data_IF_934972551655
#
_entry.id   IF_934972551655
#
_cell.length_a   1.000
_cell.length_b   1.000
_cell.length_c   1.000
_cell.angle_alpha   90.00
_cell.angle_beta   90.00
_cell.angle_gamma   90.00
#
_symmetry.space_group_name_H-M   'P 1'
#
loop_
_entity.id
_entity.type
_entity.pdbx_description
1 polymer ?
#
# COMPACT_ATOMS: atom_id res chain seq x y z
N UNK A 1 21.52 -10.12 -20.77
CA UNK A 1 20.91 -10.37 -19.69
C UNK A 1 20.08 -8.72 -19.06
N UNK A 2 21.07 -7.63 -18.39
CA UNK A 2 20.16 -6.76 -17.97
C UNK A 2 18.54 -5.80 -18.53
N UNK A 3 18.64 -6.35 -19.92
CA UNK A 3 17.07 -6.14 -20.13
C UNK A 3 16.22 -6.46 -20.16
N UNK A 4 16.00 -7.74 -19.62
CA UNK A 4 15.27 -8.51 -19.57
C UNK A 4 14.82 -8.54 -17.79
N UNK A 5 15.43 -8.23 -16.67
CA UNK A 5 15.36 -7.94 -15.39
C UNK A 5 14.58 -6.88 -15.43
N UNK A 6 14.85 -5.48 -16.42
CA UNK A 6 14.06 -4.03 -16.07
C UNK A 6 12.46 -3.95 -16.46
N UNK A 7 12.63 -5.13 -17.66
CA UNK A 7 11.08 -4.99 -18.18
C UNK A 7 9.58 -5.52 -17.29
N UNK A 8 10.32 -6.87 -16.65
CA UNK A 8 9.80 -7.53 -15.60
C UNK A 8 9.12 -6.97 -14.32
N UNK A 9 10.72 -5.79 -13.80
CA UNK A 9 9.85 -5.06 -12.62
C UNK A 9 9.03 -3.82 -13.38
N UNK A 10 9.32 -3.64 -14.14
CA UNK A 10 8.22 -2.16 -14.91
C UNK A 10 6.99 -3.07 -15.01
N UNK A 11 6.53 -4.16 -15.37
CA UNK A 11 5.49 -4.71 -15.60
C UNK A 11 4.40 -4.60 -14.35
N UNK A 12 5.68 -5.52 -13.06
CA UNK A 12 4.83 -5.87 -11.67
C UNK A 12 4.36 -4.43 -11.34
N UNK A 13 5.19 -3.18 -11.48
CA UNK A 13 4.77 -1.96 -11.06
C UNK A 13 3.43 -1.37 -11.18
N UNK A 14 3.02 -2.14 -12.32
CA UNK A 14 1.28 -1.28 -13.13
C UNK A 14 0.84 -2.49 -12.52
N UNK A 15 0.73 -3.13 -12.63
CA UNK A 15 -0.57 -4.47 -11.76
C UNK A 15 -0.98 -3.96 -10.35
N UNK A 16 -0.63 -2.94 -9.73
CA UNK A 16 -0.45 -2.48 -8.47
C UNK A 16 -1.17 -3.58 -7.52
N UNK A 17 -0.39 -5.03 -7.63
CA UNK A 17 -0.41 -5.84 -6.47
C UNK A 17 -0.97 -5.97 -5.38
N UNK A 18 -1.02 -6.67 -4.20
CA UNK A 18 -0.46 -6.62 -2.96
C UNK A 18 0.73 -6.81 -2.23
N UNK A 19 1.38 -6.08 -1.20
CA UNK A 19 2.78 -6.44 -1.43
C UNK A 19 2.85 -7.74 -0.58
N UNK A 20 3.05 -8.69 -1.18
CA UNK A 20 3.30 -10.39 -1.00
C UNK A 20 4.70 -10.15 -1.19
N UNK A 21 5.08 -11.59 -0.35
CA UNK A 21 6.62 -12.48 -0.50
C UNK A 21 6.88 -12.44 -2.06
N UNK A 22 8.16 -12.69 -2.43
CA UNK A 22 8.50 -13.07 -3.87
C UNK A 22 8.27 -13.98 -4.34
N UNK A 23 8.00 -15.20 -3.61
CA UNK A 23 7.48 -16.77 -4.18
C UNK A 23 5.72 -16.80 -4.21
N UNK A 24 5.30 -15.85 -3.78
CA UNK A 24 4.05 -15.85 -4.33
C UNK A 24 3.13 -15.10 -5.25
N UNK A 25 3.81 -14.46 -6.28
CA UNK A 25 4.03 -13.58 -7.13
C UNK A 25 4.09 -14.20 -8.83
N UNK A 26 3.00 -14.15 -9.27
CA UNK A 26 2.87 -14.72 -10.49
C UNK A 26 3.30 -13.24 -11.71
N UNK A 27 4.35 -13.17 -12.55
CA UNK A 27 5.03 -12.14 -13.09
C UNK A 27 3.72 -11.68 -13.97
N UNK A 28 2.90 -12.04 -14.25
CA UNK A 28 1.56 -11.55 -15.29
C UNK A 28 0.37 -11.45 -14.76
N UNK A 29 0.13 -11.48 -13.30
CA UNK A 29 -1.21 -10.91 -12.39
C UNK A 29 -0.77 -11.08 -11.22
N UNK A 30 -1.99 -10.24 -10.31
CA UNK A 30 -1.60 -10.08 -9.07
C UNK A 30 -2.42 -11.16 -8.50
N UNK A 31 -3.08 -12.21 -9.10
CA UNK A 31 -4.13 -13.19 -8.68
C UNK A 31 -3.22 -14.52 -8.85
N UNK A 32 -3.27 -15.29 -7.71
CA UNK A 32 -2.80 -16.57 -7.12
C UNK A 32 -3.54 -17.72 -8.42
N UNK A 33 -2.79 -18.78 -8.42
CA UNK A 33 -3.15 -20.24 -9.43
C UNK A 33 -4.85 -20.33 -9.22
N UNK A 34 -5.08 -20.67 -7.77
CA UNK A 34 -6.37 -20.31 -7.29
C UNK A 34 -7.13 -19.71 -7.12
N UNK A 35 -6.71 -18.47 -6.95
CA UNK A 35 -7.83 -17.33 -7.28
C UNK A 35 -8.03 -17.29 -8.63
N UNK A 36 -7.37 -18.22 -9.57
CA UNK A 36 -7.87 -17.78 -11.26
C UNK A 36 -8.45 -18.62 -11.92
N UNK A 37 -8.57 -20.05 -10.75
CA UNK A 37 -9.28 -21.11 -11.09
C UNK A 37 -10.90 -20.62 -10.20
N UNK A 38 -10.91 -20.16 -9.20
CA UNK A 38 -12.10 -19.40 -8.44
C UNK A 38 -13.10 -18.74 -9.63
N UNK A 39 -11.89 -17.41 -10.24
CA UNK A 39 -12.99 -16.91 -11.27
C UNK A 39 -13.09 -17.24 -12.46
N UNK A 40 -12.63 -18.59 -12.94
CA UNK A 40 -13.00 -19.51 -13.93
C UNK A 40 -14.44 -19.86 -13.83
N UNK A 41 -14.42 -20.52 -12.65
CA UNK A 41 -15.59 -20.98 -12.37
C UNK A 41 -16.82 -20.32 -12.03
N UNK A 42 -16.77 -19.29 -11.61
CA UNK A 42 -17.34 -18.02 -11.21
C UNK A 42 -18.32 -17.53 -12.35
N UNK A 43 -17.09 -17.28 -13.40
CA UNK A 43 -16.95 -16.83 -14.86
C UNK A 43 -17.99 -17.99 -15.59
N UNK A 44 -17.74 -19.20 -15.45
CA UNK A 44 -18.30 -20.04 -16.24
C UNK A 44 -19.68 -20.25 -16.00
N UNK A 45 -19.99 -20.62 -14.12
CA UNK A 45 -21.63 -20.91 -13.89
C UNK A 45 -22.30 -19.44 -14.60
N UNK A 46 -21.90 -17.86 -14.57
CA UNK A 46 -22.73 -17.06 -15.34
C UNK A 46 -22.55 -16.89 -17.22
N UNK A 47 -21.52 -17.68 -17.39
CA UNK A 47 -21.48 -17.77 -18.62
C UNK A 47 -21.51 -19.09 -19.68
N UNK A 48 -22.99 -19.92 -19.44
CA UNK A 48 -22.38 -21.51 -20.31
C UNK A 48 -22.16 -21.45 -21.59
N UNK A 49 -22.46 -20.06 -22.17
CA UNK A 49 -22.07 -19.85 -23.62
C UNK A 49 -20.78 -19.56 -24.52
N UNK A 50 -19.78 -19.29 -22.93
CA UNK A 50 -18.62 -18.82 -23.54
C UNK A 50 -17.93 -19.22 -21.91
N UNK A 51 -17.67 -20.24 -21.79
CA UNK A 51 -16.82 -20.87 -21.07
C UNK A 51 -15.41 -21.06 -20.81
N UNK A 52 -14.39 -21.01 -20.04
CA UNK A 52 -13.29 -21.33 -20.20
C UNK A 52 -12.97 -22.42 -20.14
N UNK A 53 -12.62 -23.33 -20.64
CA UNK A 53 -12.40 -24.95 -20.68
C UNK A 53 -11.01 -24.70 -20.21
N UNK A 54 -10.29 -24.57 -19.80
CA UNK A 54 -8.31 -24.48 -19.42
C UNK A 54 -8.27 -24.65 -18.22
N UNK A 55 -7.38 -24.64 -18.00
CA UNK A 55 -7.11 -25.59 -16.24
C UNK A 55 -5.42 -24.85 -16.55
N UNK A 56 -5.11 -23.93 -17.28
CA UNK A 56 -3.70 -23.61 -17.53
C UNK A 56 -3.93 -21.58 -16.92
N UNK A 57 -3.26 -21.65 -15.86
CA UNK A 57 -3.57 -20.61 -15.34
C UNK A 57 -3.48 -19.18 -16.05
N UNK A 58 -2.44 -19.32 -16.54
CA UNK A 58 -2.31 -18.28 -17.80
C UNK A 58 -2.88 -17.81 -18.82
N UNK A 59 -3.83 -19.08 -19.75
CA UNK A 59 -4.40 -19.12 -20.17
C UNK A 59 -6.10 -18.29 -20.06
N UNK A 60 -6.41 -18.98 -18.53
CA UNK A 60 -7.59 -18.26 -17.87
C UNK A 60 -7.80 -16.94 -17.87
N UNK A 61 -6.52 -16.73 -17.14
CA UNK A 61 -6.00 -14.81 -16.93
C UNK A 61 -6.20 -14.22 -18.78
N UNK A 62 -5.40 -14.39 -19.47
CA UNK A 62 -5.48 -14.54 -20.87
C UNK A 62 -7.43 -13.84 -21.05
N UNK A 63 -7.95 -15.23 -21.27
CA UNK A 63 -9.60 -15.17 -21.44
C UNK A 63 -10.02 -14.01 -20.65
N UNK A 64 -10.01 -14.41 -19.37
CA UNK A 64 -10.80 -13.19 -18.24
C UNK A 64 -10.33 -12.07 -18.70
N UNK A 65 -8.81 -11.34 -18.85
CA UNK A 65 -8.34 -9.94 -19.40
C UNK A 65 -9.28 -9.91 -20.64
N UNK A 66 -9.56 -10.40 -22.09
CA UNK A 66 -10.03 -10.24 -23.21
C UNK A 66 -11.67 -10.23 -22.97
N UNK A 67 -12.09 -10.88 -22.33
CA UNK A 67 -13.12 -10.40 -21.82
C UNK A 67 -14.13 -9.11 -21.29
N UNK A 68 -13.26 -9.33 -20.33
CA UNK A 68 -13.22 -7.95 -19.41
C UNK A 68 -12.64 -6.36 -19.65
N UNK A 69 -12.42 -6.32 -21.17
CA UNK A 69 -10.87 -5.50 -21.62
C UNK A 69 -11.77 -4.29 -22.19
N UNK A 70 -12.73 -4.61 -22.16
CA UNK A 70 -13.74 -3.42 -22.61
C UNK A 70 -14.74 -2.53 -20.71
N UNK A 71 -14.39 -3.00 -20.19
CA UNK A 71 -15.06 -2.50 -18.43
C UNK A 71 -14.02 -2.43 -17.63
N UNK A 72 -12.90 -3.08 -17.79
CA UNK A 72 -11.79 -2.72 -17.07
C UNK A 72 -10.42 -2.70 -17.44
N UNK A 73 -9.75 -1.45 -16.83
CA UNK A 73 -8.74 -1.47 -17.72
C UNK A 73 -7.24 -1.89 -16.36
N UNK A 74 -7.80 -2.43 -15.30
CA UNK A 74 -6.95 -3.10 -14.54
C UNK A 74 -7.76 -4.29 -13.61
N UNK A 75 -7.02 -5.15 -13.29
CA UNK A 75 -7.60 -6.31 -12.88
C UNK A 75 -8.16 -6.57 -11.52
N UNK A 76 -7.60 -5.38 -10.30
CA UNK A 76 -8.84 -4.68 -9.51
C UNK A 76 -9.94 -4.72 -9.82
N UNK A 77 -10.03 -4.25 -10.70
CA UNK A 77 -11.82 -4.10 -11.42
C UNK A 77 -12.55 -5.08 -11.46
N UNK A 78 -11.86 -6.47 -12.00
CA UNK A 78 -12.54 -7.57 -12.51
C UNK A 78 -13.59 -7.97 -11.03
N UNK A 79 -13.24 -7.41 -9.76
CA UNK A 79 -13.74 -8.37 -8.91
C UNK A 79 -15.04 -7.22 -8.47
N UNK A 80 -14.88 -6.18 -8.86
CA UNK A 80 -16.50 -5.44 -9.01
C UNK A 80 -17.29 -5.59 -9.89
N UNK A 81 -16.94 -6.64 -10.70
CA UNK A 81 -17.98 -6.93 -12.07
C UNK A 81 -18.99 -8.04 -11.12
N UNK A 82 -19.79 -7.81 -10.62
CA UNK A 82 -20.55 -8.78 -9.96
C UNK A 82 -21.26 -9.90 -10.49
N UNK A 83 -22.06 -8.93 -11.91
CA UNK A 83 -22.70 -9.74 -13.08
C UNK A 83 -21.91 -10.67 -13.37
N UNK A 84 -20.55 -10.88 -13.42
CA UNK A 84 -19.71 -11.74 -14.08
C UNK A 84 -19.10 -12.78 -13.23
N UNK A 85 -18.93 -12.29 -12.15
CA UNK A 85 -18.59 -13.04 -10.82
C UNK A 85 -18.72 -13.41 -9.40
N UNK A 86 -20.12 -12.52 -9.37
CA UNK A 86 -20.85 -12.63 -8.42
C UNK A 86 -20.13 -12.08 -6.99
N UNK A 87 -20.09 -12.66 -5.82
CA UNK A 87 -19.52 -12.36 -4.82
C UNK A 87 -18.56 -12.71 -4.65
N UNK A 88 -16.55 -12.16 -4.55
CA UNK A 88 -15.84 -12.67 -4.85
C UNK A 88 -14.70 -11.88 -3.58
N UNK A 89 -15.83 -11.34 -3.12
CA UNK A 89 -14.90 -10.53 -1.65
C UNK A 89 -13.26 -11.06 -1.49
N UNK A 90 -13.24 -11.95 -1.14
CA UNK A 90 -11.95 -12.49 -1.14
C UNK A 90 -10.54 -12.67 -1.64
N UNK A 91 -11.06 -12.51 -3.08
CA UNK A 91 -10.23 -12.32 -4.03
C UNK A 91 -9.61 -10.64 -3.11
N UNK A 92 -10.18 -10.05 -3.22
CA UNK A 92 -9.42 -8.51 -2.57
C UNK A 92 -8.35 -8.65 -2.52
N UNK A 93 -8.14 -9.69 -1.51
CA UNK A 93 -6.29 -10.03 -0.65
C UNK A 93 -5.34 -10.17 -1.73
N UNK A 94 -5.46 -10.02 -3.17
CA UNK A 94 -4.51 -10.46 -4.15
C UNK A 94 -4.20 -8.53 -4.14
N UNK A 95 -4.99 -7.58 -4.19
CA UNK A 95 -4.93 -6.11 -4.38
C UNK A 95 -4.72 -5.47 -2.86
N UNK A 96 -4.89 -5.93 -1.61
CA UNK A 96 -4.75 -5.10 0.02
C UNK A 96 -3.88 -6.13 0.24
N UNK A 97 -3.04 -5.34 1.49
CA UNK A 97 -1.55 -6.01 2.17
C UNK A 97 -2.99 -7.26 3.51
N UNK A 98 -1.76 -8.03 3.72
CA UNK A 98 -2.56 -8.86 4.85
C UNK A 98 -3.10 -7.89 5.99
N UNK A 99 -4.42 -8.04 6.07
CA UNK A 99 -4.92 -7.34 6.97
C UNK A 99 -5.09 -8.45 8.66
N UNK A 100 -5.20 -7.76 10.18
CA UNK A 100 -5.11 -8.66 10.99
C UNK A 100 -6.32 -9.35 11.10
N UNK A 101 -6.36 -10.62 11.55
CA UNK A 101 -7.48 -11.13 11.60
C UNK A 101 -9.00 -10.57 12.42
N UNK A 102 -8.77 -9.55 13.25
CA UNK A 102 -9.10 -9.15 14.26
C UNK A 102 -10.63 -8.13 13.36
N UNK A 103 -9.80 -7.70 12.14
CA UNK A 103 -10.44 -6.82 11.75
C UNK A 103 -11.76 -7.46 10.76
N UNK A 104 -11.35 -8.96 10.20
CA UNK A 104 -12.19 -9.82 9.82
C UNK A 104 -13.37 -9.68 10.89
N UNK A 105 -13.20 -9.79 12.10
CA UNK A 105 -14.15 -10.11 13.38
C UNK A 105 -15.23 -8.45 13.59
N UNK A 106 -14.23 -7.41 13.58
CA UNK A 106 -15.10 -6.39 13.84
C UNK A 106 -14.26 -5.04 12.69
N UNK A 107 -15.03 -4.88 11.39
CA UNK A 107 -14.79 -4.23 10.53
C UNK A 107 -14.75 -2.60 11.00
N UNK A 108 -15.20 -2.27 12.47
CA UNK A 108 -15.32 -1.05 12.38
C UNK A 108 -14.59 -0.46 13.57
N UNK A 109 -13.90 -1.77 14.15
CA UNK A 109 -12.23 -1.52 14.88
C UNK A 109 -11.34 -0.33 14.49
N UNK A 110 -10.75 0.36 15.66
CA UNK A 110 -10.04 1.53 15.58
C UNK A 110 -8.95 0.76 15.38
N UNK A 111 -7.57 1.48 14.49
CA UNK A 111 -6.73 1.35 14.08
C UNK A 111 -5.52 1.17 15.40
N UNK A 112 -5.13 -0.18 15.93
CA UNK A 112 -4.06 0.36 16.76
C UNK A 112 -2.68 0.88 16.02
N UNK A 113 -1.89 1.48 16.58
CA UNK A 113 -0.19 1.81 15.81
C UNK A 113 -0.03 0.38 15.87
N UNK A 114 0.27 -0.78 16.56
CA UNK A 114 0.70 -1.97 16.43
C UNK A 114 0.15 -2.64 14.72
N UNK A 115 -1.23 -2.68 14.41
CA UNK A 115 -1.42 -3.05 13.24
C UNK A 115 -1.59 -2.25 11.93
N UNK A 116 -1.32 -0.89 12.26
CA UNK A 116 -0.70 0.00 10.95
C UNK A 116 0.81 -0.22 11.21
N UNK A 117 1.64 -0.33 11.90
CA UNK A 117 3.13 -1.27 11.72
C UNK A 117 2.88 -2.50 11.04
N UNK A 118 2.31 -3.56 11.22
CA UNK A 118 2.19 -4.45 10.84
C UNK A 118 1.98 -4.57 9.12
N UNK A 119 0.82 -4.08 9.06
CA UNK A 119 -0.08 -3.72 7.30
C UNK A 119 1.56 -2.91 6.97
N UNK A 120 2.07 -1.38 7.30
CA UNK A 120 3.17 -1.21 6.42
C UNK A 120 4.23 -1.50 6.36
N UNK A 121 4.33 -2.31 7.14
CA UNK A 121 6.20 -3.12 7.20
C UNK A 121 6.15 -4.20 5.89
N UNK A 122 4.93 -4.69 6.16
CA UNK A 122 4.71 -5.26 4.48
C UNK A 122 5.05 -4.42 3.45
N UNK A 123 4.94 -3.22 3.07
CA UNK A 123 5.38 -2.47 1.72
C UNK A 123 6.71 -2.49 2.12
N UNK A 124 7.50 -1.82 3.29
CA UNK A 124 8.68 -1.71 2.85
C UNK A 124 9.64 -2.93 2.90
N UNK A 125 8.98 -4.10 3.18
CA UNK A 125 9.58 -5.35 3.04
C UNK A 125 9.83 -6.03 1.60
N UNK A 126 8.36 -5.41 0.82
CA UNK A 126 8.38 -5.38 -0.82
C UNK A 126 8.73 -4.70 -1.50
N UNK A 127 9.18 -3.25 -1.15
CA UNK A 127 9.40 -2.34 -1.83
C UNK A 127 10.93 -1.39 -0.98
N UNK A 128 11.75 -2.24 -1.70
CA UNK A 128 13.49 -1.22 -0.79
C UNK A 128 13.49 -0.11 -1.10
N UNK A 129 12.87 0.75 -1.86
CA UNK A 129 12.80 2.30 -1.77
C UNK A 129 11.69 3.06 -1.24
N UNK A 130 10.92 2.12 -0.13
CA UNK A 130 10.26 2.80 0.74
C UNK A 130 10.78 2.08 1.89
N UNK A 131 10.74 3.41 2.98
CA UNK A 131 10.38 3.99 4.37
C UNK A 131 9.03 3.76 5.05
N UNK A 132 8.64 3.53 6.13
CA UNK A 132 7.79 4.07 7.03
C UNK A 132 7.91 4.30 8.56
N UNK A 133 7.89 5.37 8.59
CA UNK A 133 8.28 6.07 9.55
C UNK A 133 6.96 6.00 10.67
N UNK A 134 6.72 6.01 11.54
CA UNK A 134 5.77 5.61 12.79
C UNK A 134 5.37 4.13 12.75
N UNK A 135 3.67 4.64 13.24
CA UNK A 135 2.92 5.44 13.81
C UNK A 135 3.37 6.57 15.06
N UNK A 136 3.11 7.59 14.70
CA UNK A 136 4.01 8.22 16.01
C UNK A 136 2.86 9.71 16.63
N UNK A 137 3.20 10.20 17.79
CA UNK A 137 1.89 11.13 18.21
C UNK A 137 3.03 12.69 17.58
N UNK A 138 1.59 13.58 17.09
CA UNK A 138 2.15 14.52 16.84
C UNK A 138 2.93 15.31 17.32
N UNK A 139 3.27 15.28 18.31
CA UNK A 139 4.57 15.93 19.15
C UNK A 139 5.86 15.44 19.11
N UNK A 140 6.13 14.83 17.96
CA UNK A 140 7.60 13.90 17.87
C UNK A 140 9.05 14.62 18.36
N UNK A 141 8.90 15.81 18.05
CA UNK A 141 10.13 16.71 17.82
C UNK A 141 9.93 17.06 19.39
N UNK A 142 9.22 17.05 20.45
CA UNK A 142 9.13 17.73 21.69
C UNK A 142 10.32 17.27 22.48
N UNK A 143 11.10 17.49 23.15
CA UNK A 143 12.61 17.25 24.26
C UNK A 143 11.59 17.15 25.25
N UNK A 144 12.01 15.97 25.85
CA UNK A 144 11.93 14.80 27.17
C UNK A 144 12.87 15.85 28.05
N UNK A 145 12.77 15.24 29.88
CA UNK A 145 13.85 15.98 30.37
C UNK A 145 14.89 15.35 29.85
N UNK A 146 15.87 15.01 29.34
CA UNK A 146 17.11 14.61 29.30
C UNK A 146 17.38 14.60 27.98
N UNK A 147 16.44 15.56 27.24
CA UNK A 147 16.84 16.09 26.04
C UNK A 147 16.60 15.59 24.91
N UNK A 148 15.87 14.11 24.91
CA UNK A 148 15.64 12.89 23.85
C UNK A 148 14.34 13.77 23.57
N UNK A 149 14.14 13.44 21.86
CA UNK A 149 12.82 13.39 21.68
C UNK A 149 11.64 12.14 21.29
N UNK A 150 10.78 12.77 21.87
CA UNK A 150 9.67 11.75 21.73
C UNK A 150 9.21 10.85 20.67
N UNK A 151 9.50 11.26 19.67
CA UNK A 151 10.10 9.97 18.48
C UNK A 151 11.67 10.24 18.20
N UNK A 152 12.57 9.88 18.10
CA UNK A 152 13.76 10.19 17.71
C UNK A 152 13.87 9.80 15.78
N UNK A 153 13.20 8.71 15.46
CA UNK A 153 13.70 8.62 13.93
C UNK A 153 12.95 10.08 12.82
N UNK A 154 12.08 10.79 13.34
CA UNK A 154 11.34 11.72 13.01
C UNK A 154 11.75 13.28 13.34
N UNK A 155 12.17 13.04 14.76
CA UNK A 155 12.79 14.32 15.18
C UNK A 155 14.11 14.63 14.53
N UNK A 156 15.28 13.56 14.49
CA UNK A 156 16.12 13.37 13.61
C UNK A 156 16.30 13.60 12.26
N UNK A 157 15.18 13.08 11.59
CA UNK A 157 14.60 12.96 10.43
C UNK A 157 15.58 13.47 9.13
N UNK A 158 16.69 13.24 8.50
CA UNK A 158 17.33 13.29 7.81
C UNK A 158 16.79 12.74 5.72
N UNK A 159 16.62 13.57 5.17
CA UNK A 159 16.71 13.16 4.22
C UNK A 159 17.80 12.75 2.79
N UNK A 160 19.11 13.64 3.61
CA UNK A 160 20.23 13.06 2.58
C UNK A 160 20.68 11.71 2.99
N UNK A 161 20.13 11.05 4.58
CA UNK A 161 20.36 9.62 4.63
C UNK A 161 19.35 8.39 3.95
N UNK A 162 18.46 8.98 4.10
CA UNK A 162 17.20 8.17 3.46
C UNK A 162 17.48 7.97 1.85
N UNK A 163 18.08 9.38 0.87
CA UNK A 163 18.68 9.18 0.11
C UNK A 163 19.57 8.01 -0.39
N UNK A 164 20.77 8.48 0.51
CA UNK A 164 21.81 7.12 0.52
C UNK A 164 21.87 5.98 1.04
N UNK A 165 20.53 5.62 1.72
CA UNK A 165 19.83 4.39 1.69
C UNK A 165 19.19 3.80 0.61
N UNK A 166 18.96 4.74 -0.47
CA UNK A 166 18.58 4.39 -1.50
C UNK A 166 16.43 4.58 -1.41
N UNK A 167 16.24 5.28 -0.09
CA UNK A 167 14.64 4.96 0.05
C UNK A 167 14.16 6.64 -0.91
N UNK A 168 13.36 5.98 -1.57
CA UNK A 168 12.85 7.44 -2.46
C UNK A 168 11.42 7.64 -1.92
N UNK A 169 10.72 6.96 -1.37
CA UNK A 169 9.42 6.97 -0.87
C UNK A 169 9.52 6.70 0.52
N UNK A 170 8.54 7.48 1.41
CA UNK A 170 8.26 7.76 2.37
C UNK A 170 7.39 7.78 3.21
N UNK A 171 6.74 7.07 3.64
CA UNK A 171 5.50 6.78 4.56
C UNK A 171 5.37 7.64 5.81
N UNK A 172 4.49 8.46 6.72
CA UNK A 172 4.39 8.64 7.88
C UNK A 172 2.96 9.03 7.83
N UNK A 173 3.05 8.17 9.38
CA UNK A 173 1.57 8.12 10.15
C UNK A 173 1.80 8.56 11.19
N UNK A 174 1.04 9.91 11.54
CA UNK A 174 0.83 10.21 12.85
C UNK A 174 -0.83 10.46 13.57
N UNK A 175 -0.61 10.18 15.11
CA UNK A 175 -1.99 10.55 15.57
C UNK A 175 -1.82 11.81 16.03
N UNK A 176 -3.13 12.64 16.37
CA UNK A 176 -3.22 13.89 16.08
C UNK A 176 -3.30 14.21 18.03
N UNK A 177 -2.82 13.48 18.67
CA UNK A 177 -2.90 13.48 20.21
C UNK A 177 -1.14 13.83 20.18
N UNK A 178 -1.13 14.77 21.36
CA UNK A 178 0.54 14.10 21.68
C UNK A 178 0.80 12.77 22.78
N UNK A 179 1.95 12.50 22.85
CA UNK A 179 2.19 11.22 23.31
C UNK A 179 2.25 10.84 24.47
N UNK A 180 1.23 11.55 25.83
CA UNK A 180 1.00 11.45 26.85
C UNK A 180 -0.63 11.77 26.21
N UNK A 181 -1.24 11.29 25.45
CA UNK A 181 -2.65 10.78 25.20
C UNK A 181 -2.99 9.98 24.70
N UNK A 182 -4.36 9.30 24.91
CA UNK A 182 -4.54 7.76 24.04
C UNK A 182 -4.89 7.85 22.66
N UNK A 183 -4.90 8.78 22.17
CA UNK A 183 -4.88 8.78 20.70
C UNK A 183 -6.76 9.04 20.20
N UNK A 184 -6.69 10.03 19.13
CA UNK A 184 -7.77 10.36 18.53
C UNK A 184 -7.87 10.27 17.07
N UNK A 185 -6.83 10.42 16.37
CA UNK A 185 -6.97 10.24 15.21
C UNK A 185 -5.74 10.17 14.00
N UNK A 186 -5.68 9.64 13.23
CA UNK A 186 -4.77 8.51 12.23
C UNK A 186 -4.43 10.36 10.84
N UNK A 187 -3.60 10.91 10.71
CA UNK A 187 -3.27 11.40 9.91
C UNK A 187 -1.65 10.97 9.05
N UNK A 188 -1.99 11.16 7.94
CA UNK A 188 -0.70 10.89 7.06
C UNK A 188 0.18 11.65 6.27
N UNK A 189 1.69 11.41 5.82
CA UNK A 189 2.36 12.14 4.68
C UNK A 189 2.85 11.16 4.16
N UNK A 190 3.07 11.28 2.83
CA UNK A 190 3.99 10.59 1.89
C UNK A 190 5.05 10.86 0.96
N UNK A 191 5.91 11.10 1.15
CA UNK A 191 7.10 11.77 0.75
C UNK A 191 7.60 10.93 -0.67
N UNK A 192 7.72 11.78 -1.35
CA UNK A 192 8.46 11.15 -3.23
C UNK A 192 9.55 12.08 -3.38
N UNK A 193 10.66 11.44 -2.85
CA UNK A 193 12.15 12.19 -3.49
C UNK A 193 12.02 12.58 -4.94
N UNK A 194 12.04 11.29 -5.50
CA UNK A 194 12.22 11.52 -7.13
C UNK A 194 11.30 12.29 -8.05
N UNK A 195 10.07 12.44 -7.38
CA UNK A 195 9.12 13.18 -8.24
C UNK A 195 8.98 14.80 -7.27
N UNK A 196 9.92 15.43 -6.08
CA UNK A 196 9.37 16.23 -5.66
C UNK A 196 7.95 16.81 -4.53
N UNK A 197 7.69 15.49 -4.54
CA UNK A 197 5.93 15.92 -3.69
C UNK A 197 6.15 15.04 -2.89
N UNK A 198 5.42 16.48 -1.49
CA UNK A 198 4.70 15.75 -0.39
C UNK A 198 3.19 15.95 -0.30
N UNK A 199 2.57 14.72 -0.06
CA UNK A 199 1.55 14.92 -0.39
C UNK A 199 0.84 14.74 1.89
N UNK A 200 0.20 15.78 1.79
CA UNK A 200 -0.79 14.99 3.07
C UNK A 200 -2.36 14.65 2.91
N UNK A 201 -2.26 13.82 3.81
CA UNK A 201 -4.07 13.37 4.14
C UNK A 201 -4.38 13.16 5.18
N UNK A 202 -5.62 13.82 5.07
CA UNK A 202 -6.59 13.62 6.59
C UNK A 202 -7.81 13.11 5.95
N UNK A 203 -8.22 12.00 6.28
CA UNK A 203 -9.93 11.69 5.83
C UNK A 203 -10.78 12.77 6.47
N UNK A 204 -10.59 13.43 7.85
CA UNK A 204 -11.99 14.54 7.85
C UNK A 204 -11.82 15.65 6.95
N UNK A 205 -10.86 15.82 6.26
CA UNK A 205 -10.36 17.10 5.14
C UNK A 205 -9.68 17.95 5.98
N UNK A 206 -9.32 17.85 7.08
CA UNK A 206 -9.02 19.35 7.77
C UNK A 206 -7.31 19.74 7.58
N UNK A 207 -6.80 20.76 7.53
CA UNK A 207 -5.60 20.85 7.38
C UNK A 207 -4.22 20.80 7.98
N UNK A 208 -3.45 20.65 7.58
CA UNK A 208 -2.17 19.99 8.14
C UNK A 208 -1.53 20.63 9.62
N UNK A 209 -1.92 20.04 11.00
CA UNK A 209 -1.24 20.64 11.83
C UNK A 209 0.37 21.45 12.26
N UNK A 210 0.55 22.30 12.82
CA UNK A 210 1.50 23.74 12.64
C UNK A 210 2.68 22.23 12.67
N UNK A 211 2.83 21.22 13.40
CA UNK A 211 4.11 20.50 13.37
C UNK A 211 4.48 19.51 12.02
N UNK A 212 3.20 19.26 11.34
CA UNK A 212 3.45 18.83 10.24
C UNK A 212 3.75 19.81 9.36
N UNK A 213 3.15 20.95 9.30
CA UNK A 213 4.28 22.29 8.28
C UNK A 213 5.41 22.54 8.75
N UNK A 214 5.64 22.38 9.78
CA UNK A 214 7.32 22.51 10.16
C UNK A 214 8.17 21.31 9.48
N UNK A 215 7.65 20.18 9.51
CA UNK A 215 8.12 19.39 9.47
C UNK A 215 8.72 19.34 8.08
N UNK A 216 7.45 19.77 6.65
CA UNK A 216 7.25 20.24 5.29
C UNK A 216 8.63 20.93 5.24
N UNK A 217 8.27 22.26 6.11
CA UNK A 217 9.38 23.26 5.51
C UNK A 217 10.73 23.04 5.94
N UNK A 218 11.03 22.02 7.04
CA UNK A 218 12.77 21.61 7.48
C UNK A 218 12.98 20.35 6.59
N UNK A 219 11.97 19.79 5.36
CA UNK A 219 12.31 18.77 4.42
C UNK A 219 12.77 19.76 3.50
N UNK A 220 12.28 20.86 3.01
CA UNK A 220 12.08 21.68 1.86
C UNK A 220 13.59 22.00 1.78
N UNK A 221 13.86 22.50 2.76
CA UNK A 221 15.04 23.46 2.84
C UNK A 221 16.03 22.84 2.76
N UNK A 222 16.15 21.52 2.66
CA UNK A 222 17.59 20.19 2.68
C UNK A 222 17.19 19.27 1.35
N UNK A 223 16.51 20.04 0.10
CA UNK A 223 15.95 19.47 -1.05
C UNK A 223 16.86 20.70 -2.21
N UNK A 224 16.64 21.63 -1.89
CA UNK A 224 17.20 22.95 -2.83
C UNK A 224 18.67 23.28 -2.70
N UNK A 225 19.83 22.62 -1.20
CA UNK A 225 21.06 22.54 -1.20
C UNK A 225 21.47 21.42 -1.13
#
# INVERSE_FOLDING_TARGET
>A
LKKHKQTHKNKLSKLNCSPKIQNEINNYTCYTDKSLFKLRDKWNERHPDNKINSNNPHEIHSKLSGFLSSACDKESCWLKQSNHFGDVKEEFSSFAPKAPDEWKRNPNEWLSSVEITKVMKQYEKTYKCFNFIGPTPIDFDKRKLYGECVWDELCNFSLAEQIKSGKTKIGIIFNTDPHDKPGQHWISMFINIKKKIIFFFDSTGDKPPREIIKLVHKIKIRVYH
#
